data_IF_481977236741
#
_entry.id   IF_481977236741
#
_cell.length_a   1.000
_cell.length_b   1.000
_cell.length_c   1.000
_cell.angle_alpha   90.00
_cell.angle_beta   90.00
_cell.angle_gamma   90.00
#
_symmetry.space_group_name_H-M   'P 1'
#
loop_
_entity.id
_entity.type
_entity.pdbx_description
1 polymer ?
#
# COMPACT_ATOMS: atom_id res chain seq x y z
N UNK A 1 -55.94 51.16 -5.64
CA UNK A 1 -54.44 50.76 -6.33
C UNK A 1 -53.30 52.05 -5.76
N UNK A 2 -52.45 51.59 -5.35
CA UNK A 2 -51.40 52.89 -4.89
C UNK A 2 -50.55 52.64 -5.97
N UNK A 3 -50.73 53.18 -7.45
CA UNK A 3 -49.41 53.73 -8.40
C UNK A 3 -48.99 54.55 -7.49
N UNK A 4 -47.11 54.02 -7.66
CA UNK A 4 -46.48 54.67 -6.70
C UNK A 4 -45.19 54.62 -7.70
N UNK A 5 -45.06 55.77 -8.37
CA UNK A 5 -44.03 56.13 -9.59
C UNK A 5 -42.27 56.46 -9.58
N UNK A 6 -42.47 56.23 -8.21
CA UNK A 6 -40.58 55.98 -7.75
C UNK A 6 -39.83 54.92 -7.35
N UNK A 7 -41.07 54.09 -6.98
CA UNK A 7 -40.65 52.55 -6.53
C UNK A 7 -41.24 51.80 -6.93
N UNK A 8 -40.77 50.63 -7.97
CA UNK A 8 -42.10 49.66 -8.37
C UNK A 8 -41.64 48.60 -7.91
N UNK A 9 -42.74 48.41 -6.77
CA UNK A 9 -42.38 47.12 -5.63
C UNK A 9 -42.87 45.34 -6.17
N UNK A 10 -43.52 45.75 -8.01
CA UNK A 10 -43.63 44.89 -8.67
C UNK A 10 -42.68 44.15 -9.28
N UNK A 11 -41.71 45.27 -9.84
CA UNK A 11 -40.52 44.67 -10.39
C UNK A 11 -39.52 44.10 -9.57
N UNK A 12 -39.75 45.06 -8.00
CA UNK A 12 -38.92 44.47 -7.34
C UNK A 12 -38.72 42.81 -6.75
N UNK A 13 -40.06 42.87 -6.28
CA UNK A 13 -40.48 41.29 -6.13
C UNK A 13 -40.14 40.30 -7.42
N UNK A 14 -40.50 40.75 -8.53
CA UNK A 14 -39.91 39.90 -10.02
C UNK A 14 -38.48 39.70 -9.67
N UNK A 15 -37.85 40.88 -9.09
CA UNK A 15 -36.38 40.73 -9.28
C UNK A 15 -35.42 39.29 -8.07
N UNK A 16 -36.21 40.02 -6.86
CA UNK A 16 -36.12 39.25 -6.09
C UNK A 16 -36.05 37.45 -5.95
N UNK A 17 -37.45 37.04 -7.21
CA UNK A 17 -37.75 35.68 -7.18
C UNK A 17 -36.73 35.33 -8.44
N UNK A 18 -36.37 35.94 -8.81
CA UNK A 18 -35.46 35.82 -10.19
C UNK A 18 -34.16 35.41 -9.52
N UNK A 19 -33.41 36.03 -8.66
CA UNK A 19 -32.70 36.07 -7.52
C UNK A 19 -32.46 34.27 -7.19
N UNK A 20 -33.61 34.24 -6.49
CA UNK A 20 -33.94 33.19 -5.53
C UNK A 20 -33.69 32.11 -6.63
N UNK A 21 -34.27 31.94 -7.69
CA UNK A 21 -34.31 31.30 -9.03
C UNK A 21 -32.74 30.67 -9.53
N UNK A 22 -31.96 31.86 -9.74
CA UNK A 22 -30.73 31.84 -10.08
C UNK A 22 -30.01 31.36 -8.84
N UNK A 23 -30.23 31.83 -8.03
CA UNK A 23 -29.53 30.85 -7.06
C UNK A 23 -29.21 29.16 -6.76
N UNK A 24 -30.84 28.82 -6.80
CA UNK A 24 -31.09 27.28 -6.90
C UNK A 24 -30.36 26.87 -7.86
N UNK A 25 -30.48 27.41 -9.24
CA UNK A 25 -30.03 26.31 -10.06
C UNK A 25 -28.54 26.73 -10.26
N UNK A 26 -28.15 27.81 -9.53
CA UNK A 26 -26.55 27.58 -8.90
C UNK A 26 -26.15 27.12 -8.05
N UNK A 27 -26.83 25.97 -7.11
CA UNK A 27 -26.39 24.85 -6.33
C UNK A 27 -26.93 23.78 -6.81
N UNK A 28 -28.25 23.52 -8.29
CA UNK A 28 -28.20 22.27 -8.69
C UNK A 28 -27.17 21.95 -9.87
N UNK A 29 -26.31 22.79 -10.40
CA UNK A 29 -25.78 22.68 -11.21
C UNK A 29 -24.10 22.41 -10.16
N UNK A 30 -23.62 23.48 -9.42
CA UNK A 30 -22.91 22.73 -8.50
C UNK A 30 -22.54 20.81 -8.01
N UNK A 31 -24.22 21.00 -7.47
CA UNK A 31 -23.69 19.73 -7.30
C UNK A 31 -23.55 18.79 -8.76
N UNK A 32 -24.59 18.85 -9.96
CA UNK A 32 -24.44 18.20 -10.74
C UNK A 32 -22.63 18.07 -11.54
N UNK A 33 -22.17 19.03 -10.91
CA UNK A 33 -20.72 19.39 -10.97
C UNK A 33 -19.63 18.30 -10.68
N UNK A 34 -20.12 18.66 -9.61
CA UNK A 34 -19.41 17.75 -8.48
C UNK A 34 -20.06 16.49 -8.22
N UNK A 35 -21.07 15.47 -8.63
CA UNK A 35 -21.94 14.54 -8.61
C UNK A 35 -22.02 14.41 -6.56
N UNK A 36 -21.60 15.30 -5.55
CA UNK A 36 -22.02 14.90 -4.28
C UNK A 36 -23.44 15.79 -4.16
N UNK A 37 -23.88 15.33 -2.98
CA UNK A 37 -25.31 15.94 -2.85
C UNK A 37 -25.25 17.11 -1.91
N UNK A 38 -23.84 17.53 -0.90
CA UNK A 38 -23.12 17.96 0.35
C UNK A 38 -22.00 18.75 -0.54
N UNK A 39 -22.13 19.85 -0.75
CA UNK A 39 -20.46 20.34 -1.34
C UNK A 39 -19.87 21.63 -0.49
N UNK A 40 -20.83 22.52 0.39
CA UNK A 40 -20.98 23.34 1.33
C UNK A 40 -21.05 22.79 2.53
N UNK A 41 -20.36 23.46 3.66
CA UNK A 41 -20.97 23.33 5.04
C UNK A 41 -21.97 23.79 5.29
N UNK A 42 -22.21 24.58 4.86
CA UNK A 42 -23.92 25.49 4.26
C UNK A 42 -24.83 24.81 4.51
N UNK A 43 -24.21 23.35 3.56
CA UNK A 43 -25.80 22.51 2.84
C UNK A 43 -26.14 21.43 3.85
N UNK A 44 -25.20 21.04 4.40
CA UNK A 44 -25.22 20.12 6.07
C UNK A 44 -24.09 19.75 6.63
N UNK A 45 -23.68 20.38 7.60
CA UNK A 45 -22.89 21.03 8.67
C UNK A 45 -22.18 19.25 9.33
N UNK A 46 -23.15 18.71 9.37
CA UNK A 46 -22.82 17.09 10.12
C UNK A 46 -22.82 16.45 8.99
N UNK A 47 -23.50 16.42 7.59
CA UNK A 47 -23.33 15.57 7.20
C UNK A 47 -21.74 15.58 6.23
N UNK A 48 -21.28 16.77 6.18
CA UNK A 48 -20.07 17.55 5.50
C UNK A 48 -19.05 16.50 6.67
N UNK A 49 -19.23 16.81 8.00
CA UNK A 49 -17.89 16.28 8.67
C UNK A 49 -17.60 14.94 8.82
N UNK A 50 -19.08 14.14 8.44
CA UNK A 50 -19.30 12.38 8.18
C UNK A 50 -18.25 12.50 7.37
N UNK A 51 -18.67 13.07 5.84
CA UNK A 51 -18.01 12.34 4.49
C UNK A 51 -16.55 12.63 4.78
N UNK A 52 -16.43 13.51 5.78
CA UNK A 52 -14.74 14.49 5.49
C UNK A 52 -14.11 13.38 6.35
N UNK A 53 -14.98 12.68 7.57
CA UNK A 53 -14.33 12.02 8.35
C UNK A 53 -13.71 10.28 7.38
N UNK A 54 -14.99 9.79 6.80
CA UNK A 54 -15.26 8.76 5.95
C UNK A 54 -13.84 8.89 4.76
N UNK A 55 -13.61 10.33 4.19
CA UNK A 55 -12.79 10.49 3.34
C UNK A 55 -11.35 10.23 3.68
N UNK A 56 -11.17 11.01 4.82
CA UNK A 56 -9.96 10.54 5.59
C UNK A 56 -9.71 9.53 6.13
N UNK A 57 -10.98 8.53 6.64
CA UNK A 57 -10.85 7.09 6.98
C UNK A 57 -10.19 6.31 5.50
N UNK A 58 -10.98 6.66 4.21
CA UNK A 58 -10.64 6.17 2.93
C UNK A 58 -8.97 6.27 2.58
N UNK A 59 -8.81 7.29 2.58
CA UNK A 59 -7.31 8.06 2.29
C UNK A 59 -6.50 6.92 3.42
N UNK A 60 -6.73 7.08 4.66
CA UNK A 60 -6.14 6.04 5.84
C UNK A 60 -5.70 4.68 5.29
N UNK A 61 -6.66 3.92 4.75
CA UNK A 61 -7.17 2.63 4.30
C UNK A 61 -6.28 2.66 3.37
N UNK A 62 -6.45 3.43 2.21
CA UNK A 62 -5.42 3.05 0.89
C UNK A 62 -4.41 3.29 1.39
N UNK A 63 -3.47 3.61 1.92
CA UNK A 63 -1.89 3.83 2.12
C UNK A 63 -1.52 2.72 2.85
N UNK A 64 -2.54 2.09 4.33
CA UNK A 64 -2.33 0.79 4.74
C UNK A 64 -2.12 -0.17 3.83
N UNK A 65 -3.38 -0.74 2.66
CA UNK A 65 -3.21 -1.17 1.98
C UNK A 65 -1.49 -1.69 1.11
N UNK A 66 -1.26 -0.20 0.96
CA UNK A 66 0.43 -0.15 -0.16
C UNK A 66 1.09 -0.40 0.90
N UNK A 67 1.02 -0.34 2.44
CA UNK A 67 2.08 -0.64 3.14
C UNK A 67 2.42 -1.74 3.44
N UNK A 68 1.12 -3.00 3.07
CA UNK A 68 0.73 -3.99 3.45
C UNK A 68 1.05 -4.81 2.11
N UNK A 69 1.11 -4.53 0.98
CA UNK A 69 1.36 -4.86 -0.24
C UNK A 69 3.17 -4.99 -0.29
N UNK A 70 3.77 -4.10 0.37
CA UNK A 70 5.23 -3.51 0.29
C UNK A 70 5.60 -4.76 1.44
N UNK A 71 4.95 -4.72 2.39
CA UNK A 71 5.25 -5.74 3.64
C UNK A 71 5.29 -7.47 3.12
N UNK A 72 4.51 -7.31 1.96
CA UNK A 72 4.35 -8.80 1.96
C UNK A 72 5.14 -8.64 0.40
N UNK A 73 5.57 -7.78 -0.19
CA UNK A 73 6.40 -8.06 -0.81
C UNK A 73 8.24 -8.00 -0.22
N UNK A 74 8.67 -7.67 0.85
CA UNK A 74 9.29 -7.98 1.50
C UNK A 74 9.39 -9.40 2.29
N UNK A 75 8.46 -9.93 2.47
CA UNK A 75 8.30 -11.11 2.98
C UNK A 75 8.63 -12.14 1.97
N UNK A 76 8.28 -12.23 0.87
CA UNK A 76 8.61 -12.88 -0.71
C UNK A 76 9.87 -12.76 -1.06
N UNK A 77 10.50 -11.29 -0.70
CA UNK A 77 11.95 -11.38 -0.96
C UNK A 77 13.12 -12.52 0.17
N UNK A 78 12.65 -12.14 1.54
CA UNK A 78 13.25 -13.01 2.36
C UNK A 78 12.91 -14.66 2.67
N UNK A 79 11.39 -15.03 2.06
CA UNK A 79 11.27 -16.28 1.48
C UNK A 79 12.23 -16.61 0.18
N UNK A 80 12.08 -15.88 -0.35
CA UNK A 80 12.97 -16.76 -1.81
C UNK A 80 14.31 -16.79 -1.65
N UNK A 81 15.01 -15.98 -0.61
CA UNK A 81 16.22 -16.47 -0.03
C UNK A 81 16.55 -17.49 1.13
N UNK A 82 15.26 -17.56 1.75
CA UNK A 82 15.31 -18.51 2.77
C UNK A 82 15.38 -20.34 1.88
N UNK A 83 14.60 -20.29 1.20
CA UNK A 83 14.21 -21.27 0.26
C UNK A 83 15.62 -21.71 -0.69
N UNK A 84 16.74 -20.61 -0.82
CA UNK A 84 18.09 -21.41 -0.98
C UNK A 84 18.63 -21.50 -0.23
N UNK A 85 18.88 -20.99 1.09
CA UNK A 85 19.32 -21.71 2.20
C UNK A 85 18.75 -22.54 2.50
N UNK A 86 18.11 -22.99 2.21
CA UNK A 86 17.35 -24.49 2.86
C UNK A 86 17.83 -25.27 1.73
N UNK A 87 18.00 -25.39 0.33
CA UNK A 87 18.54 -25.97 -0.60
C UNK A 87 19.72 -26.33 -0.26
N UNK A 88 20.34 -25.17 0.13
CA UNK A 88 21.91 -25.77 0.42
C UNK A 88 22.20 -25.98 1.68
N UNK A 89 21.12 -26.44 2.63
CA UNK A 89 21.09 -26.83 3.98
C UNK A 89 21.05 -28.31 3.78
N UNK A 90 20.33 -28.73 2.66
CA UNK A 90 19.94 -29.67 2.58
C UNK A 90 20.92 -30.67 1.30
N UNK A 91 21.47 -30.25 0.61
CA UNK A 91 22.82 -30.52 0.18
C UNK A 91 24.01 -30.98 0.65
N UNK A 92 23.92 -29.53 1.67
CA UNK A 92 25.19 -30.04 3.27
C UNK A 92 25.07 -31.26 3.78
N UNK A 93 23.54 -31.63 4.37
CA UNK A 93 23.12 -33.02 5.26
C UNK A 93 23.65 -34.02 3.65
N UNK A 94 23.02 -33.94 2.51
CA UNK A 94 23.89 -34.67 1.58
C UNK A 94 25.13 -35.27 1.39
N UNK A 95 26.04 -34.36 1.70
CA UNK A 95 27.58 -34.35 1.56
C UNK A 95 27.70 -34.61 2.79
N UNK A 96 27.76 -34.90 3.82
CA UNK A 96 27.88 -35.19 5.09
C UNK A 96 27.26 -36.48 5.25
N UNK A 97 26.28 -36.78 4.38
CA UNK A 97 25.88 -38.53 4.93
C UNK A 97 26.59 -39.13 3.86
N UNK A 98 27.01 -38.77 3.02
CA UNK A 98 27.76 -39.55 1.37
C UNK A 98 28.89 -39.70 2.32
N UNK A 99 29.68 -38.34 3.01
CA UNK A 99 31.25 -38.71 3.41
C UNK A 99 31.16 -39.73 5.38
N UNK A 100 29.96 -40.03 5.33
CA UNK A 100 29.55 -40.86 6.25
C UNK A 100 29.81 -42.56 5.93
N UNK A 101 30.04 -42.99 4.63
CA UNK A 101 30.18 -43.70 4.10
C UNK A 101 31.17 -44.13 3.96
N UNK A 102 31.87 -44.55 4.71
CA UNK A 102 33.65 -44.88 5.27
C UNK A 102 33.88 -46.43 3.79
N UNK A 103 32.80 -47.26 3.43
CA UNK A 103 32.90 -48.38 2.43
C UNK A 103 33.30 -48.03 0.86
N UNK A 104 33.44 -46.55 0.69
CA UNK A 104 32.93 -46.33 -0.76
C UNK A 104 34.17 -44.97 -0.70
N UNK A 105 34.06 -44.27 0.27
CA UNK A 105 34.67 -42.52 -0.21
C UNK A 105 36.82 -42.47 0.67
N UNK A 106 37.16 -42.37 -0.73
CA UNK A 106 38.77 -42.48 -0.60
C UNK A 106 38.52 -40.94 0.25
N UNK A 107 40.21 -40.45 0.79
CA UNK A 107 40.53 -39.61 1.42
C UNK A 107 40.40 -38.64 0.80
N UNK A 108 40.73 -38.33 -0.97
CA UNK A 108 40.38 -37.39 -1.35
C UNK A 108 39.07 -36.87 -1.81
N UNK A 109 38.08 -37.81 -1.99
CA UNK A 109 36.86 -37.81 -1.66
C UNK A 109 35.80 -37.46 -0.49
N UNK A 110 36.42 -37.68 0.62
CA UNK A 110 36.38 -36.98 1.94
C UNK A 110 36.73 -35.36 1.83
N UNK A 111 38.20 -35.00 1.31
CA UNK A 111 38.70 -33.56 1.39
C UNK A 111 37.65 -32.92 0.15
N UNK A 112 37.06 -33.37 -0.97
CA UNK A 112 36.20 -32.90 -1.64
C UNK A 112 34.86 -32.40 -1.32
N UNK A 113 34.69 -33.57 -0.64
CA UNK A 113 33.50 -33.45 0.00
C UNK A 113 33.09 -32.14 1.17
N UNK A 114 34.10 -31.88 1.71
CA UNK A 114 34.58 -30.84 3.20
C UNK A 114 34.73 -29.62 2.56
N UNK A 115 35.56 -29.22 1.44
CA UNK A 115 35.39 -27.82 0.57
C UNK A 115 33.88 -27.77 -0.01
N UNK A 116 33.14 -28.63 -0.50
CA UNK A 116 31.84 -28.33 -1.16
C UNK A 116 30.81 -27.76 0.06
N UNK A 117 31.21 -28.90 1.14
CA UNK A 117 30.41 -28.09 2.68
C UNK A 117 30.70 -26.63 3.17
N UNK A 118 32.14 -26.67 3.02
CA UNK A 118 32.37 -25.33 3.18
C UNK A 118 31.99 -23.90 2.32
N UNK A 119 32.43 -24.52 0.66
CA UNK A 119 31.56 -23.39 -0.05
C UNK A 119 29.99 -23.43 0.44
N UNK A 120 29.28 -24.37 0.65
CA UNK A 120 28.08 -24.10 0.70
C UNK A 120 27.70 -23.41 1.72
N UNK A 121 28.55 -23.34 3.41
CA UNK A 121 28.50 -22.60 4.25
C UNK A 121 28.29 -21.04 3.99
N UNK A 122 29.78 -20.94 3.02
CA UNK A 122 29.91 -19.45 2.85
C UNK A 122 29.13 -18.62 1.99
N UNK A 123 28.40 -19.41 1.27
CA UNK A 123 26.94 -19.27 0.09
C UNK A 123 26.42 -18.90 1.00
N UNK A 124 25.89 -19.80 1.68
CA UNK A 124 24.05 -19.24 3.01
C UNK A 124 24.99 -17.68 3.60
N UNK A 125 25.93 -17.78 4.35
CA UNK A 125 26.57 -15.93 5.16
C UNK A 125 26.71 -15.27 4.03
N UNK A 126 27.04 -15.33 2.57
CA UNK A 126 26.92 -14.56 1.81
C UNK A 126 24.99 -14.25 1.37
N UNK A 127 23.98 -15.22 1.10
CA UNK A 127 23.08 -15.28 0.77
C UNK A 127 22.26 -14.05 2.34
N UNK A 128 22.68 -14.50 3.41
CA UNK A 128 22.32 -14.07 4.48
C UNK A 128 22.76 -12.67 4.64
N UNK A 129 23.60 -12.09 4.68
CA UNK A 129 24.53 -10.71 4.07
C UNK A 129 24.08 -9.93 3.14
N UNK A 130 23.69 -10.42 2.04
CA UNK A 130 23.40 -9.58 0.84
C UNK A 130 21.73 -9.47 0.58
N UNK A 131 20.78 -10.02 1.48
CA UNK A 131 19.73 -10.30 1.03
C UNK A 131 19.13 -8.86 1.69
N UNK A 132 18.54 -8.07 0.56
CA UNK A 132 18.09 -6.55 1.40
C UNK A 132 16.89 -6.27 0.44
N UNK A 133 15.64 -5.75 1.12
CA UNK A 133 15.14 -5.10 0.86
C UNK A 133 14.95 -3.47 0.78
N UNK A 134 15.08 -2.55 -0.59
CA UNK A 134 15.65 -1.33 -0.14
C UNK A 134 17.19 -1.47 0.15
N UNK A 135 16.83 -0.81 1.41
CA UNK A 135 18.37 -0.03 2.27
C UNK A 135 18.16 -1.29 3.74
N UNK A 136 16.80 -1.82 3.98
CA UNK A 136 16.93 -3.33 5.18
C UNK A 136 17.61 -4.21 4.56
N UNK A 137 18.83 -4.78 5.50
CA UNK A 137 18.72 -6.39 5.85
C UNK A 137 17.69 -7.27 6.25
N UNK A 138 17.68 -8.29 5.57
CA UNK A 138 16.37 -8.86 6.24
C UNK A 138 16.73 -10.29 6.84
N UNK A 139 17.73 -11.29 6.59
CA UNK A 139 18.28 -11.90 7.09
C UNK A 139 19.51 -11.87 8.12
N UNK A 140 19.96 -10.71 9.05
CA UNK A 140 21.09 -10.58 10.27
C UNK A 140 21.10 -10.46 11.33
N UNK A 141 19.50 -11.07 11.23
CA UNK A 141 19.42 -11.23 12.98
C UNK A 141 18.43 -9.71 13.77
#
# INVERSE_FOLDING_TARGET
MSLVIANNVKSLTAQHNLAKSSNALGKSLERLSSGYKVNRGADGPAALVISEKQRAQIAGLKQAIDNADKAGSLVQTAEGALNEINSLLTKVRSLALDSANAGVNDDDALAANQAEIANALDTIDRIANNTQFGTKKLLDG
#
